data_IF_266283305938
#
_entry.id   IF_266283305938
#
_cell.length_a   1.000
_cell.length_b   1.000
_cell.length_c   1.000
_cell.angle_alpha   90.00
_cell.angle_beta   90.00
_cell.angle_gamma   90.00
#
_symmetry.space_group_name_H-M   'P 1'
#
loop_
_entity.id
_entity.type
_entity.pdbx_description
1 polymer ?
#
# COMPACT_ATOMS: atom_id res chain seq x y z
N UNK A 1 -77.50 1.41 4.04
CA UNK A 1 -76.61 0.51 2.78
C UNK A 1 -75.05 1.67 2.37
N UNK A 2 -76.11 3.39 2.55
CA UNK A 2 -74.87 4.36 2.13
C UNK A 2 -73.73 4.30 3.32
N UNK A 3 -73.81 4.40 4.32
CA UNK A 3 -72.41 4.44 4.67
C UNK A 3 -71.14 3.68 4.88
N UNK A 4 -71.65 2.29 4.21
CA UNK A 4 -70.82 0.92 4.13
C UNK A 4 -70.31 1.29 2.58
N UNK A 5 -70.45 2.33 2.38
CA UNK A 5 -69.88 2.78 0.39
C UNK A 5 -69.19 3.90 0.83
N UNK A 6 -69.48 4.74 1.81
CA UNK A 6 -68.55 6.00 2.27
C UNK A 6 -67.60 5.65 2.99
N UNK A 7 -67.30 4.72 3.61
CA UNK A 7 -66.24 4.28 4.40
C UNK A 7 -65.35 3.41 3.40
N UNK A 8 -65.50 2.69 2.44
CA UNK A 8 -64.57 1.96 1.54
C UNK A 8 -64.04 3.10 0.32
N UNK A 9 -64.48 4.06 -0.04
CA UNK A 9 -64.20 5.29 -0.51
C UNK A 9 -62.89 5.96 0.36
N UNK A 10 -62.71 6.49 1.55
CA UNK A 10 -62.17 6.81 2.50
C UNK A 10 -60.71 6.10 2.84
N UNK A 11 -60.83 5.10 2.70
CA UNK A 11 -59.80 3.99 3.34
C UNK A 11 -58.90 4.05 1.57
N UNK A 12 -59.83 3.82 0.70
CA UNK A 12 -59.40 3.87 -0.74
C UNK A 12 -58.26 5.01 -1.02
N UNK A 13 -58.81 6.18 -0.37
CA UNK A 13 -58.35 7.66 -0.69
C UNK A 13 -56.85 7.60 0.61
N UNK A 14 -57.10 7.30 1.50
CA UNK A 14 -55.60 7.33 2.27
C UNK A 14 -54.60 6.33 1.70
N UNK A 15 -54.98 5.56 1.00
CA UNK A 15 -54.16 4.42 0.24
C UNK A 15 -53.32 4.89 -0.77
N UNK A 16 -53.89 5.95 -1.54
CA UNK A 16 -53.26 7.31 -3.15
C UNK A 16 -52.52 8.05 -2.15
N UNK A 17 -53.10 8.70 -0.74
CA UNK A 17 -51.91 9.72 -0.40
C UNK A 17 -50.94 9.08 0.80
N UNK A 18 -50.65 7.48 1.14
CA UNK A 18 -49.35 7.00 1.37
C UNK A 18 -48.45 6.86 0.37
N UNK A 19 -47.46 7.78 0.42
CA UNK A 19 -46.38 7.82 -0.63
C UNK A 19 -45.41 6.05 -0.26
N UNK A 20 -45.90 5.58 -1.32
CA UNK A 20 -45.13 4.22 -1.12
C UNK A 20 -43.43 4.69 -1.86
N UNK A 21 -42.78 5.20 -1.34
CA UNK A 21 -41.70 5.79 -1.78
C UNK A 21 -40.43 4.95 -1.94
N UNK A 22 -40.25 3.55 -3.07
CA UNK A 22 -38.82 2.88 -3.13
C UNK A 22 -38.16 3.72 -3.49
N UNK A 23 -38.46 5.15 -4.56
CA UNK A 23 -36.90 5.81 -4.64
C UNK A 23 -36.80 6.00 -6.47
N UNK A 24 -37.51 4.76 -6.93
CA UNK A 24 -36.92 4.54 -8.33
C UNK A 24 -37.42 5.64 -9.47
N UNK A 25 -36.03 6.66 -9.34
CA UNK A 25 -36.43 7.75 -10.44
C UNK A 25 -36.85 9.04 -9.49
N UNK A 26 -37.14 8.72 -8.34
CA UNK A 26 -37.03 9.72 -6.99
C UNK A 26 -37.29 11.04 -6.97
N UNK A 27 -38.17 11.58 -6.23
CA UNK A 27 -38.53 13.14 -5.79
C UNK A 27 -38.52 13.12 -4.40
N UNK A 28 -37.98 12.78 -3.81
CA UNK A 28 -36.84 12.77 -2.83
C UNK A 28 -36.04 11.81 -1.68
N UNK A 29 -36.12 10.58 -2.15
CA UNK A 29 -35.26 9.60 -1.09
C UNK A 29 -33.80 9.83 -1.11
N UNK A 30 -33.32 9.88 -0.08
CA UNK A 30 -31.58 9.86 0.60
C UNK A 30 -31.46 8.82 1.47
N UNK A 31 -32.88 7.65 1.60
CA UNK A 31 -32.06 6.13 1.92
C UNK A 31 -33.35 5.60 2.59
N UNK A 32 -34.09 4.60 1.64
CA UNK A 32 -33.98 3.31 2.90
C UNK A 32 -34.99 2.26 1.70
N UNK A 33 -34.42 1.19 1.96
CA UNK A 33 -35.09 0.40 1.32
C UNK A 33 -34.63 -1.01 2.08
N UNK A 34 -35.76 -1.84 2.75
CA UNK A 34 -35.40 -3.18 3.78
C UNK A 34 -36.12 -3.99 3.11
N UNK A 35 -35.21 -5.25 3.28
CA UNK A 35 -35.68 -6.60 2.35
C UNK A 35 -35.15 -7.89 4.07
N UNK A 36 -36.15 -8.22 4.31
CA UNK A 36 -36.67 -9.38 4.78
C UNK A 36 -36.35 -11.15 4.02
N UNK A 37 -35.19 -10.65 3.92
CA UNK A 37 -34.74 -11.96 2.53
C UNK A 37 -33.33 -11.26 1.78
N UNK A 38 -32.84 -12.37 0.35
CA UNK A 38 -32.02 -12.09 -0.39
C UNK A 38 -32.65 -11.21 -1.29
N UNK A 39 -31.46 -10.15 -1.47
CA UNK A 39 -32.14 -9.17 -2.75
C UNK A 39 -30.45 -9.76 -3.72
N UNK A 40 -31.22 -10.06 -5.36
CA UNK A 40 -30.79 -10.53 -6.33
C UNK A 40 -30.65 -9.48 -7.30
N UNK A 41 -29.44 -8.87 -7.62
CA UNK A 41 -29.24 -8.08 -8.91
C UNK A 41 -28.94 -8.83 -10.25
N UNK A 42 -29.91 -8.95 -11.06
CA UNK A 42 -29.60 -9.13 -12.38
C UNK A 42 -28.57 -9.50 -13.20
N UNK A 43 -27.92 -8.41 -13.21
CA UNK A 43 -27.06 -8.25 -14.11
C UNK A 43 -26.15 -7.16 -13.49
N UNK A 44 -25.00 -7.31 -13.25
CA UNK A 44 -23.52 -6.39 -12.88
C UNK A 44 -22.36 -6.80 -13.99
N UNK A 45 -22.48 -6.06 -14.59
CA UNK A 45 -21.38 -6.05 -15.73
C UNK A 45 -20.03 -6.19 -15.03
N UNK A 46 -18.85 -7.23 -15.34
CA UNK A 46 -17.48 -6.71 -14.76
C UNK A 46 -17.07 -5.48 -15.90
N UNK A 47 -16.20 -4.62 -14.61
CA UNK A 47 -15.42 -3.83 -15.09
C UNK A 47 -14.55 -3.25 -14.46
N UNK A 48 -14.03 -4.69 -13.67
CA UNK A 48 -12.60 -4.37 -12.75
C UNK A 48 -11.40 -4.13 -14.15
N UNK A 49 -11.25 -3.95 -15.01
CA UNK A 49 -10.58 -3.99 -16.03
C UNK A 49 -10.57 -2.64 -16.83
N UNK A 50 -12.31 -1.92 -16.49
CA UNK A 50 -11.92 -0.47 -17.44
C UNK A 50 -11.70 0.71 -16.37
N UNK A 51 -10.69 1.37 -17.15
CA UNK A 51 -9.81 2.53 -16.12
C UNK A 51 -11.15 3.53 -15.90
N UNK A 52 -12.13 3.48 -16.80
CA UNK A 52 -13.28 4.17 -16.24
C UNK A 52 -14.37 4.09 -15.17
N UNK A 53 -13.87 2.60 -14.61
CA UNK A 53 -14.79 2.59 -13.29
C UNK A 53 -14.02 2.45 -12.35
N UNK A 54 -14.09 3.18 -11.33
CA UNK A 54 -12.70 3.28 -10.39
C UNK A 54 -13.73 2.69 -8.67
N UNK A 55 -14.86 2.67 -8.48
CA UNK A 55 -15.99 2.38 -7.59
C UNK A 55 -15.74 0.58 -7.50
N UNK A 56 -15.92 0.42 -5.99
CA UNK A 56 -16.06 -0.85 -5.62
C UNK A 56 -17.06 -1.01 -4.48
N UNK A 57 -18.19 -2.30 -4.95
CA UNK A 57 -19.30 -1.81 -4.37
C UNK A 57 -19.10 -2.33 -2.82
N UNK A 58 -19.32 -1.31 -1.72
CA UNK A 58 -19.10 -1.94 -0.44
C UNK A 58 -20.40 -1.66 0.51
N UNK A 59 -20.17 -1.95 1.88
CA UNK A 59 -21.04 -1.99 2.94
C UNK A 59 -20.77 -0.75 3.95
N UNK A 60 -21.66 -0.24 4.46
CA UNK A 60 -21.02 0.70 5.31
C UNK A 60 -21.54 -0.50 7.36
N UNK A 61 -20.94 0.86 7.79
CA UNK A 61 -21.45 -0.08 9.58
C UNK A 61 -22.88 -0.60 9.67
N UNK A 62 -23.60 0.95 9.24
CA UNK A 62 -25.37 0.75 9.18
C UNK A 62 -25.86 -0.39 8.40
N UNK A 63 -25.22 -1.28 7.84
CA UNK A 63 -25.96 -1.68 6.03
C UNK A 63 -26.21 -1.21 4.99
N UNK A 64 -25.32 0.04 4.41
CA UNK A 64 -25.97 0.28 4.00
C UNK A 64 -25.00 0.76 2.67
N UNK A 65 -25.61 -0.01 1.32
CA UNK A 65 -24.99 -0.31 0.12
C UNK A 65 -24.59 1.29 -0.28
N UNK A 66 -22.80 1.16 -0.30
CA UNK A 66 -22.05 2.41 -0.70
C UNK A 66 -20.87 2.03 -1.84
N UNK A 67 -20.18 3.04 -2.08
CA UNK A 67 -18.94 2.52 -2.61
C UNK A 67 -17.93 2.89 -2.06
N UNK A 68 -16.45 2.43 -2.23
CA UNK A 68 -14.99 2.62 -2.39
C UNK A 68 -14.28 3.15 -3.54
N UNK A 69 -13.27 3.87 -3.53
CA UNK A 69 -12.51 4.47 -4.63
C UNK A 69 -11.60 2.90 -4.83
N UNK A 70 -11.29 2.32 -5.77
CA UNK A 70 -10.06 1.42 -6.47
C UNK A 70 -8.79 2.39 -5.34
N UNK A 71 -8.89 3.18 -5.29
CA UNK A 71 -7.51 3.73 -4.37
C UNK A 71 -7.58 3.74 -3.09
N UNK A 72 -8.92 4.07 -2.17
CA UNK A 72 -9.60 3.50 -1.03
C UNK A 72 -9.01 1.95 -0.61
N UNK A 73 -9.55 1.12 -1.51
CA UNK A 73 -9.43 -0.33 -1.37
C UNK A 73 -8.05 -0.15 -1.08
N UNK A 74 -7.00 -0.38 -2.29
CA UNK A 74 -5.88 -0.37 -2.36
C UNK A 74 -4.80 0.52 -1.02
N UNK A 75 -5.26 1.54 -0.24
CA UNK A 75 -5.16 2.34 0.98
C UNK A 75 -5.28 1.20 1.77
N UNK A 76 -6.58 0.91 2.05
CA UNK A 76 -6.97 -0.17 3.23
C UNK A 76 -5.94 -0.92 3.41
N UNK A 77 -6.11 -1.59 2.15
CA UNK A 77 -5.08 -2.91 2.02
C UNK A 77 -3.40 -2.54 2.31
N UNK A 78 -3.07 -1.90 2.00
CA UNK A 78 -1.79 -1.49 2.29
C UNK A 78 -1.53 -0.55 3.78
N UNK A 79 -2.58 -0.92 4.58
CA UNK A 79 -2.47 -0.61 5.88
C UNK A 79 -2.32 -1.79 6.91
N UNK A 80 -3.18 -2.72 5.94
CA UNK A 80 -3.47 -4.35 7.30
C UNK A 80 -2.40 -5.05 6.82
N UNK A 81 -1.84 -5.06 5.88
CA UNK A 81 -1.17 -6.24 5.59
C UNK A 81 0.58 -5.94 5.43
N UNK A 82 1.36 -7.43 5.73
CA UNK A 82 3.03 -7.44 5.87
C UNK A 82 3.07 -6.77 4.62
N UNK A 83 3.34 -5.53 4.31
CA UNK A 83 3.90 -5.26 2.34
C UNK A 83 5.31 -5.46 2.02
N UNK A 84 4.95 -7.03 0.92
CA UNK A 84 6.53 -7.59 0.71
C UNK A 84 6.14 -6.68 -0.33
N UNK A 85 7.16 -5.82 -0.99
CA UNK A 85 7.90 -5.52 -2.54
C UNK A 85 8.55 -5.64 -2.94
N UNK A 86 8.87 -6.68 -4.07
CA UNK A 86 10.24 -6.97 -4.73
C UNK A 86 10.52 -6.48 -5.67
N UNK A 87 11.83 -6.20 -6.18
CA UNK A 87 12.48 -5.66 -7.10
C UNK A 87 13.31 -6.67 -7.55
N UNK A 88 13.23 -7.07 -8.84
CA UNK A 88 14.74 -7.83 -9.42
C UNK A 88 15.18 -7.13 -10.90
N UNK A 89 16.42 -6.71 -11.25
CA UNK A 89 16.75 -6.51 -12.86
C UNK A 89 18.31 -6.30 -12.81
N UNK A 90 18.40 -7.51 -13.94
CA UNK A 90 19.69 -7.31 -14.38
C UNK A 90 20.24 -6.04 -15.40
N UNK A 91 21.30 -5.05 -14.84
CA UNK A 91 21.41 -3.82 -15.62
C UNK A 91 23.02 -3.91 -15.40
N UNK A 92 23.58 -3.22 -16.43
CA UNK A 92 25.24 -2.43 -16.19
C UNK A 92 25.28 -1.57 -14.98
N UNK A 93 24.76 -0.52 -14.56
CA UNK A 93 24.83 0.09 -12.75
C UNK A 93 23.34 -0.14 -12.56
N UNK A 94 23.64 0.65 -11.49
CA UNK A 94 22.06 1.25 -10.63
C UNK A 94 21.08 1.99 -11.05
N UNK A 95 20.11 1.89 -11.14
CA UNK A 95 19.10 2.60 -11.69
C UNK A 95 18.04 3.93 -10.84
N UNK A 96 18.43 5.27 -10.64
CA UNK A 96 17.42 5.78 -9.51
C UNK A 96 16.54 5.68 -9.78
N UNK A 97 15.86 5.48 -11.22
CA UNK A 97 14.20 5.73 -11.44
C UNK A 97 13.43 4.69 -10.77
N UNK A 98 14.09 3.45 -10.29
CA UNK A 98 13.82 2.45 -9.92
C UNK A 98 13.53 2.44 -8.15
N UNK A 99 12.14 3.03 -7.92
CA UNK A 99 11.77 3.08 -6.80
C UNK A 99 10.56 2.08 -6.45
N UNK A 100 11.29 1.23 -4.63
CA UNK A 100 10.31 0.10 -4.26
C UNK A 100 9.83 1.18 -2.65
N UNK A 101 8.74 1.23 -2.84
CA UNK A 101 7.65 2.00 -1.77
C UNK A 101 7.24 1.06 -1.22
N UNK A 102 7.12 1.21 0.51
CA UNK A 102 7.10 0.17 1.20
C UNK A 102 6.50 1.00 2.96
N UNK A 103 5.09 0.86 2.68
CA UNK A 103 4.60 2.08 4.23
C UNK A 103 5.18 3.38 3.80
N UNK A 104 6.06 3.65 5.13
CA UNK A 104 6.06 5.13 5.10
C UNK A 104 7.52 5.77 4.07
N UNK A 105 8.34 4.41 3.76
CA UNK A 105 9.28 4.74 3.47
C UNK A 105 9.20 4.31 1.40
N UNK A 106 10.18 5.24 0.65
CA UNK A 106 10.80 4.56 -0.67
C UNK A 106 12.38 4.37 -0.43
N UNK A 107 12.81 3.12 -1.25
CA UNK A 107 14.14 2.58 -1.21
C UNK A 107 14.31 2.49 -2.66
N UNK A 108 15.41 2.83 -3.35
CA UNK A 108 16.17 2.72 -4.45
C UNK A 108 17.68 2.19 -4.38
N UNK A 109 18.56 1.85 -5.64
CA UNK A 109 19.94 2.21 -5.66
C UNK A 109 20.20 3.45 -6.24
N UNK A 110 21.03 3.81 -5.90
CA UNK A 110 21.70 5.35 -6.69
C UNK A 110 23.22 5.13 -7.11
N UNK A 111 24.11 6.36 -7.94
CA UNK A 111 25.44 5.20 -8.57
C UNK A 111 26.41 6.42 -7.47
N UNK A 112 27.51 5.58 -6.99
CA UNK A 112 28.02 4.61 -7.50
C UNK A 112 26.52 3.75 -6.54
N UNK A 113 26.47 2.52 -6.48
CA UNK A 113 25.64 1.36 -6.23
C UNK A 113 26.10 1.65 -4.79
N UNK A 114 24.48 2.05 -4.54
CA UNK A 114 24.29 3.00 -2.99
C UNK A 114 23.23 3.14 -2.59
N UNK A 115 22.49 2.04 -1.48
CA UNK A 115 21.08 2.00 -1.29
C UNK A 115 20.86 3.67 -0.39
N UNK A 116 19.87 3.85 -1.17
CA UNK A 116 18.98 5.07 -0.74
C UNK A 116 17.82 5.16 0.10
N UNK A 117 17.04 5.89 0.85
CA UNK A 117 15.87 6.17 1.10
C UNK A 117 15.28 7.23 1.41
N UNK A 118 14.32 7.25 1.52
CA UNK A 118 13.45 8.81 1.69
C UNK A 118 12.21 8.15 1.83
N UNK A 119 10.90 9.46 2.55
CA UNK A 119 9.87 9.13 3.24
C UNK A 119 8.68 9.33 1.93
N UNK A 120 7.43 8.31 1.64
CA UNK A 120 6.58 8.28 0.56
C UNK A 120 6.08 9.59 1.01
N UNK A 121 6.04 9.86 2.04
CA UNK A 121 5.11 11.75 2.26
C UNK A 121 6.48 12.62 3.14
N UNK A 122 6.22 13.52 2.56
CA UNK A 122 7.35 14.86 3.14
C UNK A 122 7.34 15.05 4.27
N UNK A 123 8.14 14.90 5.75
CA UNK A 123 7.85 15.38 6.86
C UNK A 123 7.74 16.62 7.19
N UNK A 124 6.69 17.07 7.92
CA UNK A 124 6.13 18.45 8.96
C UNK A 124 7.53 18.90 9.48
N UNK A 125 7.98 17.87 9.99
CA UNK A 125 10.09 18.50 10.69
C UNK A 125 10.78 17.63 10.37
N UNK A 126 12.49 17.78 10.43
CA UNK A 126 13.34 17.25 10.34
C UNK A 126 13.31 16.18 11.12
N UNK A 127 13.51 15.14 11.13
CA UNK A 127 13.30 13.71 12.01
C UNK A 127 14.13 12.87 11.86
N UNK A 128 14.65 12.07 12.64
CA UNK A 128 16.47 11.42 12.39
C UNK A 128 15.46 9.49 12.59
N UNK A 129 15.59 8.68 11.85
CA UNK A 129 15.12 7.20 11.70
C UNK A 129 16.26 6.59 12.45
N UNK A 130 16.17 5.70 13.26
CA UNK A 130 17.14 4.29 13.40
C UNK A 130 16.83 3.36 12.50
N UNK A 131 18.77 2.50 12.50
CA UNK A 131 18.00 1.63 11.52
C UNK A 131 19.37 0.64 12.41
N UNK A 132 19.17 -1.14 12.27
CA UNK A 132 20.35 -1.80 12.44
C UNK A 132 20.27 -2.19 10.84
N UNK A 133 21.64 -2.79 10.62
CA UNK A 133 22.32 -3.34 9.32
C UNK A 133 22.87 -4.88 9.45
N UNK A 134 22.46 -5.64 8.84
CA UNK A 134 23.00 -7.07 8.79
C UNK A 134 23.47 -7.00 7.21
N UNK A 135 25.20 -7.39 7.17
CA UNK A 135 25.60 -6.41 5.83
C UNK A 135 26.16 -8.50 5.97
N UNK A 136 26.25 -8.81 4.73
CA UNK A 136 26.75 -10.50 4.14
C UNK A 136 27.71 -10.32 3.24
N UNK A 137 28.89 -10.30 2.83
CA UNK A 137 29.23 -10.33 1.89
C UNK A 137 29.78 -11.93 0.93
N UNK A 138 29.92 -12.10 -0.33
CA UNK A 138 29.91 -13.36 -0.38
C UNK A 138 31.72 -13.88 -0.52
N UNK A 139 32.11 -14.85 -0.23
CA UNK A 139 33.29 -15.57 -0.39
C UNK A 139 33.70 -16.31 -1.53
N UNK A 140 34.62 -17.19 -1.66
CA UNK A 140 34.94 -18.06 -2.90
C UNK A 140 33.95 -18.79 -3.71
N UNK A 141 33.09 -19.02 -2.94
CA UNK A 141 32.35 -19.93 -3.72
C UNK A 141 30.35 -19.53 -3.71
N UNK A 142 29.71 -18.62 -4.26
CA UNK A 142 28.91 -18.16 -4.31
C UNK A 142 27.78 -18.15 -2.99
N UNK A 143 28.33 -18.23 -1.84
CA UNK A 143 27.74 -18.05 -0.98
C UNK A 143 28.27 -16.97 0.18
N UNK A 144 27.25 -16.37 0.89
CA UNK A 144 27.76 -15.58 1.87
C UNK A 144 28.73 -16.05 3.16
N UNK A 145 29.84 -15.58 2.81
CA UNK A 145 31.24 -16.13 3.97
C UNK A 145 30.44 -15.55 5.52
N UNK A 146 30.38 -16.27 6.49
CA UNK A 146 30.53 -16.22 7.65
C UNK A 146 31.43 -15.00 8.46
N UNK A 147 32.45 -15.73 7.85
CA UNK A 147 33.63 -14.77 8.59
C UNK A 147 33.44 -12.96 8.29
N UNK A 148 32.86 -13.01 6.63
CA UNK A 148 32.45 -11.53 6.20
C UNK A 148 30.93 -10.82 6.73
N UNK A 149 30.62 -11.68 7.68
CA UNK A 149 29.39 -10.88 7.95
C UNK A 149 29.82 -9.39 9.09
N UNK A 150 28.95 -8.50 9.13
CA UNK A 150 29.02 -7.54 9.90
C UNK A 150 27.47 -6.98 10.27
N UNK A 151 27.37 -6.88 11.49
CA UNK A 151 26.43 -5.95 12.48
C UNK A 151 26.57 -4.53 12.84
N UNK A 152 25.64 -3.98 12.86
CA UNK A 152 26.04 -2.52 12.89
C UNK A 152 24.54 -2.20 13.29
N UNK A 153 24.59 -1.85 14.59
CA UNK A 153 23.43 -1.57 15.56
C UNK A 153 23.04 0.09 15.94
N UNK A 154 22.53 0.83 16.13
CA UNK A 154 22.16 2.12 16.44
C UNK A 154 22.55 3.26 15.53
N UNK A 155 22.42 2.34 14.40
CA UNK A 155 22.56 3.60 13.19
C UNK A 155 21.46 4.63 13.28
N UNK A 156 21.62 5.58 12.34
CA UNK A 156 21.14 6.78 11.82
C UNK A 156 20.49 7.90 10.75
N UNK A 157 19.64 7.94 10.70
CA UNK A 157 19.65 8.78 8.98
C UNK A 157 18.58 9.88 9.23
N UNK A 158 19.52 11.01 9.13
CA UNK A 158 18.30 12.45 9.25
C UNK A 158 17.48 12.74 7.92
N UNK A 159 16.14 12.82 7.89
CA UNK A 159 15.38 12.92 7.06
C UNK A 159 14.58 14.45 7.15
N UNK A 160 14.98 14.81 6.29
CA UNK A 160 14.58 16.78 6.40
C UNK A 160 13.36 17.19 5.80
N UNK A 161 12.58 17.71 5.69
CA UNK A 161 11.15 18.61 4.96
C UNK A 161 11.40 18.55 3.97
N UNK A 162 12.13 18.71 3.04
CA UNK A 162 13.02 18.75 1.54
C UNK A 162 12.67 17.30 1.14
N UNK A 163 12.77 16.10 1.82
CA UNK A 163 12.03 14.89 1.13
C UNK A 163 13.51 14.45 0.27
N UNK A 164 14.61 15.02 0.42
CA UNK A 164 15.43 14.41 -0.51
C UNK A 164 15.81 12.80 -0.33
N UNK A 165 16.59 12.44 -1.12
CA UNK A 165 16.82 10.95 -0.96
C UNK A 165 18.23 10.87 -0.63
N UNK A 166 18.53 10.46 0.47
CA UNK A 166 19.30 9.65 1.64
C UNK A 166 20.07 9.10 1.37
N UNK A 167 21.59 8.26 1.59
CA UNK A 167 22.22 6.75 1.36
C UNK A 167 21.57 6.51 2.91
N UNK A 168 22.01 4.93 2.89
CA UNK A 168 21.76 4.39 4.48
C UNK A 168 23.02 3.03 4.15
N UNK A 169 23.33 3.51 5.19
CA UNK A 169 24.59 2.40 5.33
C UNK A 169 26.18 2.87 5.02
N UNK A 170 26.20 4.10 5.15
CA UNK A 170 27.38 5.04 4.72
C UNK A 170 28.62 4.58 5.35
N UNK A 171 29.06 3.43 5.74
CA UNK A 171 30.18 3.35 6.69
C UNK A 171 31.49 3.59 5.65
N UNK A 172 32.87 2.99 6.08
CA UNK A 172 34.24 3.20 5.43
C UNK A 172 34.29 2.86 3.88
N UNK A 173 33.32 1.64 4.73
CA UNK A 173 33.27 0.31 3.36
C UNK A 173 32.24 0.26 2.21
N UNK A 174 32.73 0.75 1.75
CA UNK A 174 31.72 1.07 -0.06
C UNK A 174 31.05 -0.03 -0.14
N UNK A 175 29.61 0.09 -0.60
CA UNK A 175 28.85 -1.16 -1.20
C UNK A 175 29.59 -1.48 -2.51
N UNK A 176 29.66 -2.71 -2.59
CA UNK A 176 30.15 -3.37 -3.53
C UNK A 176 29.03 -4.64 -3.75
N UNK A 177 29.70 -4.49 -5.50
CA UNK A 177 28.75 -6.44 -5.58
C UNK A 177 28.76 -7.13 -4.90
N UNK A 178 28.08 -8.19 -5.09
CA UNK A 178 27.86 -9.66 -4.15
C UNK A 178 27.87 -9.04 -2.31
N UNK A 179 26.82 -8.24 -2.14
CA UNK A 179 26.75 -8.07 -0.81
C UNK A 179 25.09 -8.26 -0.57
N UNK A 180 24.80 -8.64 0.42
CA UNK A 180 23.32 -8.77 0.98
C UNK A 180 23.97 -7.50 2.12
N UNK A 181 22.73 -6.53 2.21
CA UNK A 181 22.54 -5.69 3.12
C UNK A 181 21.04 -5.80 4.03
N UNK A 182 20.21 -6.40 4.70
CA UNK A 182 19.55 -6.08 5.36
C UNK A 182 19.10 -5.28 6.58
N UNK A 183 18.11 -4.58 6.62
CA UNK A 183 18.18 -3.40 7.46
C UNK A 183 16.93 -3.14 7.86
N UNK A 184 17.20 -2.80 9.60
CA UNK A 184 15.44 -3.20 10.55
C UNK A 184 15.90 -1.51 11.02
N UNK A 185 14.54 -1.00 10.43
CA UNK A 185 14.41 0.75 10.64
C UNK A 185 13.11 0.49 11.78
N UNK A 186 13.07 1.72 12.34
CA UNK A 186 12.03 2.14 13.07
C UNK A 186 11.92 3.64 12.52
N UNK A 187 10.58 3.81 12.29
CA UNK A 187 10.05 5.02 12.46
C UNK A 187 9.79 5.61 13.57
N UNK A 188 10.04 7.04 14.58
CA UNK A 188 9.66 7.79 15.39
C UNK A 188 8.24 7.88 15.37
N UNK A 189 7.91 6.68 16.49
CA UNK A 189 5.80 7.46 16.97
C UNK A 189 5.03 6.30 15.85
N UNK A 190 5.68 5.48 15.44
CA UNK A 190 5.65 4.31 14.60
C UNK A 190 5.56 3.09 14.86
N UNK A 191 4.44 2.13 14.95
CA UNK A 191 4.44 0.84 16.25
C UNK A 191 4.61 -0.02 14.78
N UNK A 192 5.66 -0.02 13.49
CA UNK A 192 5.72 -0.90 13.04
C UNK A 192 7.35 -0.59 12.63
N UNK A 193 8.03 -2.12 12.27
CA UNK A 193 9.63 -2.19 12.19
C UNK A 193 9.23 -2.65 10.68
N UNK A 194 10.32 -1.91 9.65
CA UNK A 194 10.65 -2.17 8.83
C UNK A 194 11.91 -3.08 8.11
N UNK A 195 11.69 -3.76 7.36
CA UNK A 195 12.96 -4.89 6.70
C UNK A 195 13.11 -4.64 5.54
N UNK A 196 14.41 -4.12 4.87
CA UNK A 196 14.20 -4.27 3.54
C UNK A 196 16.04 -4.56 3.00
N UNK A 197 16.05 -5.76 1.98
CA UNK A 197 16.81 -6.15 1.93
C UNK A 197 17.33 -5.72 0.42
N UNK A 198 18.34 -5.62 0.35
CA UNK A 198 19.26 -4.73 -0.77
C UNK A 198 20.63 -5.78 -1.06
N UNK A 199 19.99 -6.51 -2.22
CA UNK A 199 21.23 -7.91 -2.75
C UNK A 199 21.49 -7.04 -4.56
N UNK A 200 22.95 -7.10 -4.56
CA UNK A 200 23.66 -7.21 -5.86
C UNK A 200 24.19 -8.46 -6.12
N UNK A 201 24.53 -8.70 -7.15
CA UNK A 201 24.71 -9.84 -7.82
C UNK A 201 25.82 -9.63 -8.82
N UNK A 202 26.98 -9.92 -9.65
CA UNK A 202 27.28 -9.88 -10.55
C UNK A 202 26.83 -11.19 -11.31
N UNK A 203 26.09 -10.58 -12.52
CA UNK A 203 25.44 -11.78 -13.61
C UNK A 203 26.78 -12.42 -15.04
N UNK A 204 27.47 -11.69 -14.68
CA UNK A 204 28.41 -12.23 -15.80
C UNK A 204 28.45 -11.15 -16.95
N UNK A 205 29.16 -10.83 -18.04
CA UNK A 205 29.09 -9.52 -19.08
C UNK A 205 28.84 -8.47 -18.67
N UNK A 206 29.56 -8.13 -17.63
CA UNK A 206 29.73 -6.57 -17.26
C UNK A 206 28.12 -6.39 -16.52
N UNK A 207 27.06 -7.21 -16.63
CA UNK A 207 25.77 -6.87 -15.80
C UNK A 207 25.90 -7.42 -14.19
N UNK A 208 25.19 -6.60 -13.47
CA UNK A 208 24.68 -6.96 -12.00
C UNK A 208 23.19 -6.91 -12.13
N UNK A 209 22.83 -8.00 -11.54
CA UNK A 209 21.38 -8.05 -10.31
C UNK A 209 21.29 -7.43 -9.48
N UNK A 210 20.33 -6.33 -9.75
CA UNK A 210 20.02 -5.26 -8.59
C UNK A 210 18.76 -5.88 -7.79
N UNK A 211 18.12 -6.55 -6.75
CA UNK A 211 17.20 -6.94 -5.72
C UNK A 211 16.98 -5.77 -4.58
N UNK A 212 15.77 -6.00 -4.44
CA UNK A 212 15.25 -5.00 -3.44
C UNK A 212 13.87 -5.70 -2.75
N UNK A 213 14.20 -6.52 -2.05
CA UNK A 213 12.66 -7.12 -0.80
C UNK A 213 12.43 -5.93 0.28
N UNK A 214 11.53 -5.22 0.60
CA UNK A 214 11.10 -4.63 1.64
C UNK A 214 9.93 -5.12 2.21
N UNK A 215 9.75 -5.50 3.51
CA UNK A 215 8.72 -6.11 4.18
C UNK A 215 8.59 -4.80 5.54
N UNK A 216 7.06 -4.61 5.85
CA UNK A 216 6.15 -3.86 6.83
C UNK A 216 6.22 -5.05 7.61
N UNK A 217 6.34 -5.21 9.17
CA UNK A 217 5.93 -5.55 9.94
C UNK A 217 4.93 -4.89 11.78
#
# INVERSE_FOLDING_TARGET
MLYKKISGLLIFSLCITANAQVGINTTTPTRTLDVNGDLRVRLLEDKAADPLYDKVLVKDANGNIDYWTRQDVMDAMETLYVVNKKFTASKTGPDPTTIVPCGKFEFRYNTPVMPQLRLVTAPTANLTVYYNRIRKKDGTTSSFDATNRSFKSNQSVNLTTANAWVDIGSDAVAFNNNTLDEYYISYPGDNNIYRVSFVTRNAGGGNVNYTMVCEKF
#
